data_IF_605626596617
#
_entry.id   IF_605626596617
#
_cell.length_a   1.000
_cell.length_b   1.000
_cell.length_c   1.000
_cell.angle_alpha   90.00
_cell.angle_beta   90.00
_cell.angle_gamma   90.00
#
_symmetry.space_group_name_H-M   'P 1'
#
loop_
_entity.id
_entity.type
_entity.pdbx_description
1 polymer ?
#
# COMPACT_ATOMS: atom_id res chain seq x y z
N UNK A 1 57.81 19.08 -11.42
CA UNK A 1 56.86 18.40 -10.17
C UNK A 1 55.54 18.48 -10.73
N UNK A 2 54.83 17.69 -11.22
CA UNK A 2 53.51 18.26 -11.00
C UNK A 2 52.43 17.76 -9.95
N UNK A 3 51.94 18.63 -9.07
CA UNK A 3 51.25 18.34 -7.28
C UNK A 3 49.84 17.43 -8.00
N UNK A 4 50.01 16.25 -7.68
CA UNK A 4 48.23 15.61 -7.85
C UNK A 4 47.89 15.95 -6.98
N UNK A 5 46.51 16.20 -7.00
CA UNK A 5 45.51 15.97 -6.59
C UNK A 5 44.46 15.09 -6.52
N UNK A 6 44.62 14.41 -5.22
CA UNK A 6 43.65 13.16 -4.93
C UNK A 6 42.60 13.39 -3.79
N UNK A 7 41.40 13.15 -3.51
CA UNK A 7 40.85 13.49 -2.42
C UNK A 7 40.32 12.18 -2.31
N UNK A 8 39.90 11.69 -1.37
CA UNK A 8 38.56 10.71 -0.74
C UNK A 8 38.37 10.73 0.60
N UNK A 9 36.63 10.56 0.41
CA UNK A 9 35.99 11.01 1.58
C UNK A 9 34.98 10.15 1.37
N UNK A 10 34.80 9.51 2.69
CA UNK A 10 34.42 8.35 3.32
C UNK A 10 32.81 8.88 3.85
N UNK A 11 31.50 8.74 2.99
CA UNK A 11 30.24 8.49 3.17
C UNK A 11 29.44 7.87 4.01
N UNK A 12 29.75 6.80 3.88
CA UNK A 12 29.21 5.80 4.74
C UNK A 12 29.64 4.38 5.02
N UNK A 13 29.36 4.05 5.74
CA UNK A 13 30.33 1.87 5.67
C UNK A 13 30.40 1.57 4.51
N UNK A 14 31.51 1.69 3.90
CA UNK A 14 31.40 0.82 2.57
C UNK A 14 31.25 1.69 0.95
N UNK A 15 31.18 2.85 1.58
CA UNK A 15 31.10 3.86 0.41
C UNK A 15 32.34 4.98 0.63
N UNK A 16 32.79 5.44 -0.54
CA UNK A 16 33.60 6.29 -0.83
C UNK A 16 33.72 6.98 -1.94
N UNK A 17 33.40 8.70 -1.95
CA UNK A 17 33.94 9.05 -3.42
C UNK A 17 35.38 9.86 -2.74
N UNK A 18 36.22 9.66 -4.38
CA UNK A 18 36.99 10.14 -4.89
C UNK A 18 37.16 11.27 -5.93
N UNK A 19 37.82 12.26 -5.28
CA UNK A 19 38.19 13.91 -6.59
C UNK A 19 38.96 13.37 -7.07
N UNK A 20 39.33 13.23 -8.14
CA UNK A 20 40.98 13.44 -8.97
C UNK A 20 40.77 14.71 -9.80
N UNK A 21 42.00 14.91 -10.42
CA UNK A 21 42.01 15.77 -11.18
C UNK A 21 40.95 15.69 -12.84
N UNK A 22 41.04 14.32 -13.12
CA UNK A 22 39.99 14.41 -14.21
C UNK A 22 38.85 13.97 -14.12
N UNK A 23 37.97 13.92 -12.80
CA UNK A 23 36.77 13.92 -12.62
C UNK A 23 36.26 13.08 -11.24
N UNK A 24 35.64 12.30 -10.94
CA UNK A 24 35.16 11.79 -9.68
C UNK A 24 34.58 10.40 -9.47
N UNK A 25 34.82 10.11 -9.04
CA UNK A 25 34.34 8.59 -8.95
C UNK A 25 34.02 7.73 -7.34
N UNK A 26 32.63 6.78 -7.72
CA UNK A 26 32.54 6.26 -6.65
C UNK A 26 32.70 4.94 -6.00
N UNK A 27 33.35 4.15 -5.22
CA UNK A 27 33.79 3.03 -4.89
C UNK A 27 32.84 2.95 -3.64
N UNK A 28 32.59 1.52 -3.69
CA UNK A 28 31.49 0.88 -2.37
C UNK A 28 31.56 -0.62 -2.59
N UNK A 29 31.81 -1.52 -1.30
CA UNK A 29 32.63 -2.35 -1.05
C UNK A 29 32.93 -2.51 0.26
N UNK A 30 33.33 -3.84 0.81
CA UNK A 30 33.18 -4.30 2.05
C UNK A 30 35.18 -4.69 1.68
N UNK A 31 35.86 -4.82 2.85
CA UNK A 31 37.36 -5.69 2.66
C UNK A 31 37.20 -7.21 2.10
N UNK A 32 37.98 -7.02 0.73
CA UNK A 32 37.56 -8.35 -0.23
C UNK A 32 36.54 -8.28 -1.31
N UNK A 33 35.82 -7.40 -0.94
CA UNK A 33 35.17 -7.19 -2.29
C UNK A 33 34.73 -5.70 -2.82
N UNK A 34 35.50 -5.19 -3.99
CA UNK A 34 35.03 -3.43 -4.15
C UNK A 34 34.49 -3.38 -6.00
N UNK A 35 33.67 -2.82 -5.54
CA UNK A 35 33.47 -2.30 -7.11
C UNK A 35 33.51 -0.88 -7.22
N UNK A 36 33.94 0.01 -8.31
CA UNK A 36 33.91 1.48 -8.27
C UNK A 36 34.11 2.02 -9.56
N UNK A 37 33.58 2.98 -9.34
CA UNK A 37 32.84 3.43 -11.16
C UNK A 37 33.50 4.99 -11.09
N UNK A 38 33.86 5.18 -12.06
CA UNK A 38 34.80 6.87 -12.37
C UNK A 38 33.58 7.48 -13.54
N UNK A 39 33.79 8.90 -13.52
CA UNK A 39 33.21 9.65 -14.34
C UNK A 39 33.85 9.64 -15.62
N UNK A 40 34.98 9.34 -15.82
CA UNK A 40 35.43 8.81 -17.39
C UNK A 40 35.12 7.58 -17.91
N UNK A 41 34.12 6.73 -17.37
CA UNK A 41 33.51 5.35 -17.57
C UNK A 41 34.50 4.16 -17.39
N UNK A 42 35.32 4.21 -16.65
CA UNK A 42 35.82 3.16 -15.95
C UNK A 42 35.16 2.38 -14.77
N UNK A 43 35.07 1.26 -14.76
CA UNK A 43 34.67 0.25 -14.08
C UNK A 43 35.55 -0.64 -13.47
N UNK A 44 35.97 -0.62 -12.26
CA UNK A 44 36.77 -1.68 -11.58
C UNK A 44 36.14 -2.66 -10.62
N UNK A 45 36.07 -3.77 -11.10
CA UNK A 45 35.42 -4.85 -10.34
C UNK A 45 36.69 -5.52 -9.68
N UNK A 46 36.86 -5.72 -7.84
CA UNK A 46 37.63 -6.12 -7.23
C UNK A 46 37.32 -7.08 -6.39
N UNK A 47 37.45 -8.54 -6.41
CA UNK A 47 36.91 -9.62 -5.33
C UNK A 47 38.36 -10.47 -5.01
N UNK A 48 38.81 -10.60 -3.72
CA UNK A 48 40.13 -10.56 -3.31
C UNK A 48 39.86 -11.71 -1.62
N UNK A 49 40.68 -12.82 -1.67
CA UNK A 49 40.13 -13.76 -0.22
C UNK A 49 41.13 -12.82 0.91
N UNK A 50 40.88 -11.82 1.69
CA UNK A 50 41.96 -11.59 2.94
C UNK A 50 42.62 -12.18 3.39
N UNK A 51 44.28 -11.71 3.08
CA UNK A 51 44.98 -12.81 4.08
C UNK A 51 45.57 -14.02 3.23
N UNK A 52 45.31 -14.04 2.09
CA UNK A 52 45.75 -14.95 1.11
C UNK A 52 46.65 -14.57 0.05
N UNK A 53 46.34 -13.42 -0.56
CA UNK A 53 47.04 -12.82 -1.37
C UNK A 53 46.40 -12.86 -2.66
N UNK A 54 45.42 -14.15 -2.64
CA UNK A 54 44.37 -13.85 -3.83
C UNK A 54 43.27 -12.90 -4.14
N UNK A 55 43.51 -12.71 -5.33
CA UNK A 55 42.10 -11.48 -6.34
C UNK A 55 42.67 -11.41 -6.99
N UNK A 56 41.40 -10.72 -7.87
CA UNK A 56 40.91 -11.14 -9.17
C UNK A 56 40.13 -9.68 -9.18
N UNK A 57 41.04 -8.71 -10.27
CA UNK A 57 40.33 -7.87 -10.65
C UNK A 57 40.23 -7.29 -12.40
N UNK A 58 38.80 -7.36 -12.25
CA UNK A 58 38.32 -6.67 -13.65
C UNK A 58 38.11 -5.17 -13.80
N UNK A 59 39.17 -4.61 -15.00
CA UNK A 59 39.18 -3.29 -15.48
C UNK A 59 38.17 -3.06 -16.43
N UNK A 60 37.00 -2.33 -16.49
CA UNK A 60 36.56 -2.05 -17.65
C UNK A 60 36.51 -0.34 -18.41
N UNK A 61 37.06 -0.49 -19.38
CA UNK A 61 37.34 1.34 -19.74
C UNK A 61 36.34 1.42 -20.52
N UNK A 62 35.37 2.45 -20.60
CA UNK A 62 34.21 2.33 -22.11
C UNK A 62 35.45 2.22 -23.06
N UNK A 63 35.05 1.62 -23.99
CA UNK A 63 36.06 1.58 -25.64
C UNK A 63 35.10 2.75 -26.19
N UNK A 64 36.22 3.90 -27.03
CA UNK A 64 35.66 4.82 -28.36
C UNK A 64 34.89 4.03 -29.20
N UNK A 65 33.87 4.46 -29.45
CA UNK A 65 33.14 3.14 -30.74
C UNK A 65 34.47 3.38 -31.87
N UNK A 66 34.74 1.99 -32.12
CA UNK A 66 34.78 1.56 -33.45
C UNK A 66 33.20 0.75 -33.75
N UNK A 67 32.61 1.85 -35.00
CA UNK A 67 31.47 0.56 -35.77
C UNK A 67 32.09 -0.35 -36.43
N UNK A 68 31.04 -1.30 -36.07
CA UNK A 68 30.51 -1.97 -37.07
C UNK A 68 30.18 -3.20 -36.49
N UNK A 69 28.90 -3.57 -37.22
CA UNK A 69 27.74 -4.78 -37.11
C UNK A 69 28.22 -5.94 -35.88
N UNK A 70 27.59 -5.41 -34.45
CA UNK A 70 26.99 -6.10 -33.56
C UNK A 70 26.29 -5.92 -32.07
N UNK A 71 25.60 -4.50 -33.06
CA UNK A 71 24.53 -3.27 -31.34
C UNK A 71 23.03 -3.88 -32.05
N UNK A 72 22.78 -4.36 -33.05
CA UNK A 72 21.33 -4.31 -33.78
C UNK A 72 20.66 -5.37 -32.68
N UNK A 73 21.15 -6.64 -32.13
CA UNK A 73 20.38 -7.07 -31.84
C UNK A 73 20.16 -7.03 -30.21
N UNK A 74 21.03 -6.66 -29.29
CA UNK A 74 20.95 -6.06 -28.14
C UNK A 74 20.22 -5.19 -27.41
N UNK A 75 19.80 -3.65 -28.78
CA UNK A 75 19.27 -2.92 -28.73
C UNK A 75 17.25 -3.05 -29.32
N UNK A 76 17.46 -4.14 -29.95
CA UNK A 76 16.43 -4.65 -30.71
C UNK A 76 15.67 -5.66 -29.47
N UNK A 77 16.55 -6.38 -28.77
CA UNK A 77 15.82 -7.38 -27.71
C UNK A 77 15.51 -6.79 -26.49
N UNK A 78 16.21 -5.67 -26.42
CA UNK A 78 15.80 -4.36 -25.21
C UNK A 78 14.57 -3.77 -25.64
N UNK A 79 14.83 -3.33 -26.42
CA UNK A 79 13.10 -2.54 -27.13
C UNK A 79 12.02 -3.33 -26.90
N UNK A 80 12.41 -4.63 -27.82
CA UNK A 80 11.37 -5.60 -27.48
C UNK A 80 10.34 -5.81 -25.85
N UNK A 81 11.92 -6.40 -24.94
CA UNK A 81 11.41 -6.65 -24.04
C UNK A 81 10.91 -4.96 -23.07
N UNK A 82 11.46 -4.08 -23.24
CA UNK A 82 10.57 -2.60 -22.46
C UNK A 82 9.04 -2.76 -23.32
N UNK A 83 9.22 -3.15 -24.73
CA UNK A 83 7.80 -3.12 -25.10
C UNK A 83 6.79 -4.14 -24.50
N UNK A 84 6.92 -5.26 -24.34
CA UNK A 84 6.12 -6.02 -23.66
C UNK A 84 6.28 -6.25 -22.45
N UNK A 85 6.83 -5.36 -21.62
CA UNK A 85 6.96 -5.05 -19.97
C UNK A 85 5.33 -3.78 -20.18
N UNK A 86 5.77 -2.92 -21.37
CA UNK A 86 4.64 -1.64 -21.37
C UNK A 86 3.07 -2.06 -21.69
N UNK A 87 2.90 -3.34 -22.41
CA UNK A 87 1.85 -3.94 -22.31
C UNK A 87 1.60 -4.94 -21.53
N UNK A 88 2.52 -5.45 -20.89
CA UNK A 88 2.12 -6.26 -19.53
C UNK A 88 1.29 -5.36 -18.60
N UNK A 89 2.17 -4.33 -18.51
CA UNK A 89 1.82 -3.41 -17.50
C UNK A 89 0.57 -2.83 -17.16
N UNK A 90 0.26 -2.37 -18.73
CA UNK A 90 -1.86 -2.09 -19.27
C UNK A 90 -2.71 -3.15 -18.78
N UNK A 91 -2.08 -4.38 -19.28
CA UNK A 91 -2.82 -5.33 -19.25
C UNK A 91 -3.36 -6.05 -17.90
N UNK A 92 -1.94 -5.89 -16.92
CA UNK A 92 -2.30 -5.81 -15.48
C UNK A 92 -2.58 -5.22 -14.61
N UNK A 93 -3.15 -3.72 -15.09
CA UNK A 93 -3.98 -2.49 -14.81
C UNK A 93 -4.97 -2.49 -14.75
N UNK A 94 -5.75 -2.96 -15.79
CA UNK A 94 -7.22 -3.65 -16.61
C UNK A 94 -7.63 -4.76 -15.59
N UNK A 95 -6.68 -5.07 -15.08
CA UNK A 95 -6.62 -6.83 -14.33
C UNK A 95 -7.24 -6.10 -13.05
N UNK A 96 -5.98 -5.12 -12.58
CA UNK A 96 -6.38 -4.63 -11.09
C UNK A 96 -7.48 -4.03 -10.71
N UNK A 97 -7.84 -3.46 -11.69
CA UNK A 97 -9.39 -2.46 -11.55
C UNK A 97 -10.51 -3.39 -11.87
N UNK A 98 -10.36 -4.30 -12.73
CA UNK A 98 -11.68 -5.59 -12.71
C UNK A 98 -11.73 -6.11 -11.78
N UNK A 99 -10.22 -6.43 -10.70
CA UNK A 99 -10.35 -7.61 -10.12
C UNK A 99 -10.86 -7.48 -8.24
N UNK A 100 -10.90 -6.09 -7.78
CA UNK A 100 -11.58 -4.91 -6.84
C UNK A 100 -12.34 -6.29 -6.09
N UNK A 101 -13.41 -6.80 -6.49
CA UNK A 101 -14.04 -7.65 -5.68
C UNK A 101 -13.26 -8.84 -5.17
N UNK A 102 -12.15 -9.24 -4.97
CA UNK A 102 -11.48 -10.64 -5.02
C UNK A 102 -10.58 -9.82 -3.66
N UNK A 103 -10.73 -8.76 -3.34
CA UNK A 103 -9.58 -7.93 -2.25
C UNK A 103 -10.73 -8.07 -1.23
N UNK A 104 -10.19 -8.49 0.17
CA UNK A 104 -10.81 -8.73 1.04
C UNK A 104 -10.71 -8.38 2.31
N UNK A 105 -10.14 -7.47 3.29
CA UNK A 105 -9.83 -7.32 4.49
C UNK A 105 -10.31 -8.69 4.90
N UNK A 106 -9.39 -8.82 6.32
CA UNK A 106 -9.74 -9.49 7.85
C UNK A 106 -10.91 -8.99 8.40
N UNK A 107 -12.34 -9.88 8.52
CA UNK A 107 -13.81 -9.45 9.39
C UNK A 107 -12.60 -9.16 10.82
N UNK A 108 -13.37 -7.76 11.32
CA UNK A 108 -12.62 -7.34 12.78
C UNK A 108 -13.62 -8.27 13.71
N UNK A 109 -13.02 -8.99 14.59
CA UNK A 109 -13.77 -9.61 15.70
C UNK A 109 -13.81 -9.13 16.58
N UNK A 110 -15.23 -8.16 16.45
CA UNK A 110 -15.54 -7.33 17.98
C UNK A 110 -15.91 -7.81 18.94
N UNK A 111 -16.52 -9.01 19.31
CA UNK A 111 -16.51 -10.42 20.47
C UNK A 111 -15.25 -9.97 21.36
N UNK A 112 -13.77 -10.72 20.48
CA UNK A 112 -12.89 -10.66 20.90
C UNK A 112 -12.37 -9.43 21.17
N UNK A 113 -12.47 -8.68 20.76
CA UNK A 113 -12.02 -7.21 21.44
C UNK A 113 -12.92 -6.66 22.38
N UNK A 114 -14.15 -6.76 22.72
CA UNK A 114 -15.03 -6.93 23.59
C UNK A 114 -14.39 -7.72 25.20
N UNK A 115 -14.06 -8.92 25.03
CA UNK A 115 -13.37 -9.66 25.63
C UNK A 115 -12.09 -9.79 26.19
N UNK A 116 -11.60 -8.63 25.25
CA UNK A 116 -10.28 -8.80 25.73
C UNK A 116 -9.70 -8.38 27.03
N UNK A 117 -8.88 -9.11 28.04
CA UNK A 117 -8.27 -9.41 29.28
C UNK A 117 -7.52 -7.39 29.17
N UNK A 118 -7.19 -6.94 30.61
CA UNK A 118 -6.76 -5.99 30.54
C UNK A 118 -5.39 -6.11 30.74
N UNK A 119 -4.72 -5.41 30.31
CA UNK A 119 -2.68 -5.39 29.86
C UNK A 119 -2.52 -6.00 31.22
N UNK A 120 -3.05 -4.92 32.70
CA UNK A 120 -2.69 -5.55 33.48
C UNK A 120 -3.36 -5.21 34.38
N UNK A 121 -3.41 -5.51 35.67
CA UNK A 121 -4.40 -4.89 36.74
C UNK A 121 -4.35 -3.57 37.00
N UNK A 122 -5.04 -2.82 37.00
CA UNK A 122 -5.83 -1.48 37.44
C UNK A 122 -5.18 -0.90 38.61
N UNK A 123 -4.38 -0.22 38.52
CA UNK A 123 -3.44 0.99 39.46
C UNK A 123 -1.96 0.43 40.06
N UNK A 124 -1.94 -1.00 39.17
CA UNK A 124 -0.79 -1.86 39.55
C UNK A 124 0.57 -1.72 38.86
N UNK A 125 1.64 -1.58 39.05
CA UNK A 125 3.03 -1.27 38.24
C UNK A 125 3.11 -2.00 36.89
N UNK A 126 2.73 -1.08 35.67
CA UNK A 126 2.98 -2.09 34.32
C UNK A 126 3.71 -2.66 33.56
N UNK A 127 3.84 -3.37 33.27
CA UNK A 127 4.88 -4.56 33.09
C UNK A 127 6.34 -3.85 32.05
N UNK A 128 5.98 -2.96 31.43
CA UNK A 128 7.02 -2.00 31.28
C UNK A 128 8.19 -1.06 32.17
N UNK A 129 7.46 -0.54 33.35
CA UNK A 129 7.76 0.10 34.51
C UNK A 129 8.13 -1.25 34.91
N UNK A 130 7.80 -2.38 35.53
CA UNK A 130 8.41 -3.42 36.33
C UNK A 130 9.68 -3.86 35.96
N UNK A 131 9.34 -4.02 34.32
CA UNK A 131 11.06 -4.32 33.85
C UNK A 131 12.36 -3.28 34.27
N UNK A 132 11.59 -2.31 33.76
CA UNK A 132 12.79 -0.98 33.98
C UNK A 132 13.15 -0.29 35.87
N UNK A 133 12.30 -0.72 36.15
CA UNK A 133 12.80 -1.19 38.05
C UNK A 133 13.52 -2.03 38.34
N UNK A 134 13.54 -2.88 37.27
CA UNK A 134 14.29 -4.57 37.86
C UNK A 134 15.71 -4.13 37.23
N UNK A 135 15.64 -3.56 35.75
CA UNK A 135 17.32 -3.32 35.40
C UNK A 135 17.64 -1.79 36.01
N UNK A 136 16.78 -1.22 37.11
CA UNK A 136 17.42 -0.25 37.60
C UNK A 136 17.98 -0.61 39.22
N UNK A 137 17.47 -1.75 39.75
CA UNK A 137 17.46 -2.47 40.94
C UNK A 137 19.10 -2.92 40.81
N UNK A 138 18.87 -3.90 39.52
CA UNK A 138 19.92 -5.01 38.83
C UNK A 138 21.37 -4.13 38.88
N UNK A 139 21.50 -2.95 38.79
CA UNK A 139 22.30 -2.21 38.54
C UNK A 139 23.88 -1.96 39.31
N UNK A 140 24.44 -2.41 38.64
CA UNK A 140 25.87 -2.47 39.93
C UNK A 140 26.91 -1.92 39.24
N UNK A 141 27.85 -0.17 39.92
CA UNK A 141 29.11 0.40 39.10
C UNK A 141 29.60 -0.23 38.89
N UNK A 142 30.22 -0.46 37.79
CA UNK A 142 31.60 -1.04 37.12
C UNK A 142 32.93 -0.08 37.59
N UNK A 143 33.76 -0.63 38.23
CA UNK A 143 35.60 -0.20 38.39
C UNK A 143 35.46 1.56 37.61
N UNK A 144 35.43 1.40 36.95
CA UNK A 144 35.88 2.99 36.24
C UNK A 144 34.57 4.21 36.81
N UNK A 145 33.46 3.73 36.77
CA UNK A 145 31.92 4.39 37.23
C UNK A 145 32.16 4.41 38.96
N UNK A 146 33.12 3.50 39.38
CA UNK A 146 33.35 3.71 40.97
C UNK A 146 34.36 4.85 41.38
N UNK A 147 35.37 4.66 40.21
CA UNK A 147 36.39 6.13 39.83
C UNK A 147 35.64 7.58 39.90
N UNK A 148 34.28 7.28 38.85
CA UNK A 148 34.09 8.58 38.00
C UNK A 148 32.80 8.46 38.79
N UNK A 149 32.39 9.28 40.08
CA UNK A 149 31.19 9.10 40.36
C UNK A 149 30.12 9.72 39.22
N UNK A 150 30.64 10.56 38.66
CA UNK A 150 29.56 11.48 37.97
C UNK A 150 29.14 10.55 36.92
N UNK A 151 29.69 9.32 36.21
CA UNK A 151 29.37 8.57 35.31
C UNK A 151 28.33 7.82 35.66
N UNK A 152 28.21 6.94 36.76
CA UNK A 152 27.16 6.66 37.83
C UNK A 152 26.07 7.18 37.97
N UNK A 153 26.21 8.19 38.49
CA UNK A 153 24.92 9.77 38.14
C UNK A 153 24.04 9.62 37.16
N UNK A 154 24.43 9.51 36.55
CA UNK A 154 24.06 10.08 34.80
C UNK A 154 23.70 8.85 34.34
N UNK A 155 24.48 7.48 34.69
CA UNK A 155 23.53 6.17 34.04
C UNK A 155 22.44 6.26 35.34
N UNK A 156 22.06 6.44 36.65
CA UNK A 156 21.14 6.12 37.16
C UNK A 156 19.92 7.49 37.12
N UNK A 157 20.47 8.28 36.63
CA UNK A 157 19.63 9.31 36.10
C UNK A 157 18.42 8.76 34.81
N UNK A 158 19.38 8.02 33.75
CA UNK A 158 19.10 7.64 32.40
C UNK A 158 18.19 6.30 33.00
N UNK A 159 18.45 5.78 33.54
CA UNK A 159 17.28 4.61 34.36
C UNK A 159 15.92 4.83 34.87
N UNK A 160 16.37 5.87 35.34
CA UNK A 160 14.89 7.14 36.16
C UNK A 160 13.97 7.45 35.36
N UNK A 161 14.86 8.07 34.10
CA UNK A 161 14.36 8.66 32.64
C UNK A 161 13.52 7.66 32.24
N UNK A 162 14.06 6.44 32.29
CA UNK A 162 13.33 5.42 31.44
C UNK A 162 12.59 4.39 32.19
N UNK A 163 12.31 4.21 33.43
CA UNK A 163 11.59 4.08 34.53
C UNK A 163 9.90 5.28 34.10
N UNK A 164 10.37 6.29 33.98
CA UNK A 164 9.18 6.96 33.81
C UNK A 164 8.79 7.12 32.13
N UNK A 165 9.79 6.84 31.08
CA UNK A 165 9.00 6.29 30.15
C UNK A 165 7.95 4.95 29.87
N UNK A 166 8.61 4.22 30.71
CA UNK A 166 8.24 3.20 30.53
C UNK A 166 6.85 3.11 31.54
N UNK A 167 6.23 3.83 32.09
CA UNK A 167 5.25 4.21 32.86
C UNK A 167 4.44 5.28 32.15
N UNK A 168 4.67 5.79 31.23
CA UNK A 168 4.24 6.28 30.53
C UNK A 168 3.30 5.97 29.09
N UNK A 169 4.51 4.81 29.02
CA UNK A 169 3.94 3.97 27.82
C UNK A 169 2.99 2.94 28.27
N UNK A 170 3.01 2.22 29.22
CA UNK A 170 2.48 1.02 29.87
C UNK A 170 0.69 1.86 30.14
N UNK A 171 0.64 3.24 30.81
CA UNK A 171 -0.49 4.21 30.71
C UNK A 171 -1.04 3.98 29.57
N UNK A 172 -0.37 4.51 28.42
CA UNK A 172 -0.89 4.56 26.86
C UNK A 172 -1.27 3.66 26.54
N UNK A 173 -0.94 2.40 26.79
CA UNK A 173 -0.89 1.34 26.37
C UNK A 173 -2.29 0.67 26.91
N UNK A 174 -2.81 1.04 28.25
CA UNK A 174 -3.56 1.04 29.03
C UNK A 174 -5.42 2.09 28.46
N UNK A 175 -4.64 3.49 28.27
CA UNK A 175 -6.01 4.14 27.57
C UNK A 175 -6.20 3.24 26.44
N UNK A 176 -5.23 2.94 25.20
CA UNK A 176 -5.63 2.27 24.12
C UNK A 176 -6.65 1.49 24.15
N UNK A 177 -6.17 -0.03 25.59
CA UNK A 177 -7.09 -0.86 25.40
C UNK A 177 -8.69 -0.16 25.65
N UNK A 178 -8.63 0.62 27.00
CA UNK A 178 -10.04 0.82 27.16
C UNK A 178 -10.83 1.72 26.59
N UNK A 179 -10.26 2.38 24.97
CA UNK A 179 -10.58 3.03 24.01
C UNK A 179 -11.52 2.05 23.24
N UNK A 180 -10.74 1.47 22.96
CA UNK A 180 -10.82 -0.16 22.02
C UNK A 180 -12.16 -0.41 22.55
N UNK A 181 -11.80 -0.98 23.65
CA UNK A 181 -13.36 -2.16 24.69
C UNK A 181 -14.32 -1.04 24.60
N UNK A 182 -14.03 0.52 24.93
CA UNK A 182 -15.34 1.27 24.88
C UNK A 182 -16.06 1.33 23.55
N UNK A 183 -14.65 1.43 22.19
CA UNK A 183 -15.45 1.21 20.91
C UNK A 183 -16.51 -0.40 20.20
N UNK A 184 -15.02 -0.83 20.78
CA UNK A 184 -16.22 -2.26 20.66
C UNK A 184 -17.70 -2.56 21.00
N UNK A 185 -17.81 -1.78 22.62
CA UNK A 185 -18.96 -1.99 22.84
C UNK A 185 -19.99 -1.40 22.26
N UNK A 186 -19.65 -0.34 21.78
CA UNK A 186 -20.43 0.66 20.86
C UNK A 186 -20.36 0.42 19.61
N UNK A 187 -19.86 -0.47 19.22
CA UNK A 187 -19.97 -0.92 17.32
C UNK A 187 -21.25 -1.93 17.75
N UNK A 188 -21.03 -3.02 18.59
CA UNK A 188 -21.92 -4.15 18.61
C UNK A 188 -23.50 -3.79 19.66
N UNK A 189 -23.13 -2.53 20.13
CA UNK A 189 -24.88 -1.89 20.31
C UNK A 189 -24.82 -1.34 19.05
N UNK A 190 -24.64 -1.11 18.03
CA UNK A 190 -25.66 -0.55 16.73
C UNK A 190 -24.84 0.85 16.74
N UNK A 191 -24.08 1.34 18.00
CA UNK A 191 -24.10 3.02 17.78
C UNK A 191 -23.71 4.00 16.21
N UNK A 192 -24.59 4.82 16.01
CA UNK A 192 -23.78 5.24 14.94
C UNK A 192 -22.96 6.09 14.30
N UNK A 193 -22.52 6.81 15.91
CA UNK A 193 -20.97 7.23 15.85
C UNK A 193 -19.47 6.43 16.09
N UNK A 194 -20.00 5.25 16.77
CA UNK A 194 -18.94 4.39 16.36
C UNK A 194 -19.05 3.73 15.24
N UNK A 195 -20.23 3.28 14.58
CA UNK A 195 -19.87 3.06 12.74
C UNK A 195 -19.23 4.30 12.04
N UNK A 196 -19.42 5.51 12.19
CA UNK A 196 -18.68 6.41 11.15
C UNK A 196 -17.29 6.62 11.56
N UNK A 197 -16.56 6.43 12.67
CA UNK A 197 -15.52 6.39 13.34
C UNK A 197 -14.72 5.10 12.51
N UNK A 198 -15.50 3.75 12.67
CA UNK A 198 -14.40 3.11 12.22
C UNK A 198 -14.14 2.90 11.10
N UNK A 199 -15.80 3.54 9.79
CA UNK A 199 -15.32 3.67 8.54
C UNK A 199 -14.65 4.91 8.10
N UNK A 200 -14.63 6.24 9.21
CA UNK A 200 -13.71 6.81 8.91
C UNK A 200 -12.34 6.74 8.74
N UNK A 201 -12.11 5.81 9.64
CA UNK A 201 -10.33 5.60 9.91
C UNK A 201 -9.66 4.05 9.56
N UNK A 202 -10.90 3.50 8.85
CA UNK A 202 -10.60 2.89 7.69
C UNK A 202 -9.71 3.74 6.04
N UNK A 203 -8.33 3.30 5.91
CA UNK A 203 -7.59 4.02 5.04
C UNK A 203 -7.88 3.31 3.58
N UNK A 204 -8.86 2.31 3.53
CA UNK A 204 -9.15 2.19 2.11
C UNK A 204 -10.15 2.76 1.65
N UNK A 205 -11.26 3.66 2.30
CA UNK A 205 -12.24 4.50 2.35
C UNK A 205 -11.46 6.08 2.04
N UNK A 206 -10.15 6.32 2.29
CA UNK A 206 -9.83 7.85 2.46
C UNK A 206 -9.83 8.43 1.38
N UNK A 207 -8.97 7.83 0.09
CA UNK A 207 -9.34 8.30 -1.43
C UNK A 207 -10.19 8.35 -2.00
N UNK A 208 -11.32 8.09 -1.55
CA UNK A 208 -12.88 8.12 -2.11
C UNK A 208 -13.81 9.42 -1.87
N UNK A 209 -14.60 9.97 -3.13
CA UNK A 209 -15.56 10.61 -2.67
C UNK A 209 -16.61 10.32 -2.57
N UNK A 210 -16.70 9.78 -0.33
CA UNK A 210 -17.92 8.82 0.07
C UNK A 210 -19.00 9.55 0.82
N UNK A 211 -19.96 9.13 0.95
CA UNK A 211 -21.38 9.33 1.63
C UNK A 211 -22.05 8.11 2.53
N UNK A 212 -21.57 8.38 3.70
CA UNK A 212 -22.14 7.03 4.28
C UNK A 212 -22.86 7.57 5.67
N UNK A 213 -24.00 6.61 5.57
CA UNK A 213 -25.27 6.68 6.65
C UNK A 213 -25.51 5.61 7.33
N UNK A 214 -26.20 5.88 8.50
CA UNK A 214 -26.47 4.53 9.29
C UNK A 214 -28.02 4.69 9.66
N UNK A 215 -28.69 3.84 9.12
CA UNK A 215 -30.38 3.69 9.21
C UNK A 215 -30.58 2.63 10.27
N UNK A 216 -29.75 1.58 10.77
CA UNK A 216 -29.51 1.03 12.19
C UNK A 216 -28.71 0.40 12.36
N UNK A 217 -28.93 -0.82 13.26
CA UNK A 217 -27.82 -1.23 14.21
C UNK A 217 -27.19 -2.13 12.78
N UNK A 218 -28.19 -2.93 12.04
CA UNK A 218 -27.87 -3.89 10.73
C UNK A 218 -27.90 -3.41 9.51
N UNK A 219 -28.32 -2.15 8.89
CA UNK A 219 -28.64 -1.44 7.96
C UNK A 219 -27.83 -0.22 7.36
N UNK A 220 -26.83 -0.16 6.74
CA UNK A 220 -26.07 1.51 6.55
C UNK A 220 -26.22 1.10 5.15
N UNK A 221 -25.84 2.48 4.74
CA UNK A 221 -26.11 3.01 2.68
C UNK A 221 -24.68 4.00 2.95
N UNK A 222 -23.45 3.04 1.84
CA UNK A 222 -22.95 4.00 1.24
C UNK A 222 -22.81 4.24 -0.26
N UNK A 223 -22.62 5.64 -0.48
CA UNK A 223 -22.29 6.10 -1.97
C UNK A 223 -21.16 6.55 -2.36
N UNK A 224 -20.44 6.21 -3.21
CA UNK A 224 -19.12 6.24 -3.60
C UNK A 224 -19.46 6.53 -5.00
N UNK A 225 -18.13 8.10 -5.47
CA UNK A 225 -18.75 8.67 -7.08
C UNK A 225 -17.05 7.86 -7.53
N UNK A 226 -16.75 7.40 -8.42
CA UNK A 226 -16.10 6.63 -9.17
C UNK A 226 -15.91 7.59 -10.58
N UNK A 227 -14.41 8.08 -10.46
CA UNK A 227 -13.66 8.81 -11.48
C UNK A 227 -13.61 8.12 -13.20
N UNK A 228 -14.41 8.70 -13.65
CA UNK A 228 -14.34 7.21 -15.53
C UNK A 228 -13.40 7.99 -16.49
N UNK A 229 -11.74 8.52 -15.97
CA UNK A 229 -10.80 8.35 -16.40
C UNK A 229 -9.71 7.20 -15.68
N UNK A 230 -10.51 7.06 -14.65
CA UNK A 230 -9.29 5.61 -14.23
C UNK A 230 -9.73 4.46 -15.18
N UNK A 231 -10.40 4.43 -16.24
CA UNK A 231 -10.91 3.32 -17.01
C UNK A 231 -9.80 3.51 -18.26
N UNK A 232 -8.92 2.69 -19.12
CA UNK A 232 -8.22 3.07 -20.07
C UNK A 232 -9.17 3.10 -21.22
N UNK A 233 -8.87 4.04 -22.05
CA UNK A 233 -9.59 4.58 -23.42
C UNK A 233 -8.85 3.98 -24.45
N UNK A 234 -7.28 3.68 -24.30
CA UNK A 234 -6.75 2.94 -25.30
C UNK A 234 -6.47 1.17 -24.78
N UNK A 235 -6.12 0.89 -25.97
CA UNK A 235 -5.61 -0.43 -25.84
C UNK A 235 -4.24 -0.63 -26.14
N UNK A 236 -3.27 -1.25 -25.64
CA UNK A 236 -1.88 -1.69 -26.08
C UNK A 236 -1.63 -3.09 -26.42
N UNK A 237 -0.72 -3.52 -27.94
CA UNK A 237 -0.79 -4.73 -28.63
C UNK A 237 0.52 -4.74 -28.87
N UNK A 238 1.28 -5.88 -29.00
CA UNK A 238 2.11 -6.05 -29.94
C UNK A 238 2.48 -6.47 -31.63
N UNK A 239 2.58 -5.78 -32.65
CA UNK A 239 2.77 -5.50 -34.02
C UNK A 239 3.50 -6.99 -33.69
N UNK A 240 3.67 -7.60 -34.79
CA UNK A 240 4.27 -8.87 -35.72
C UNK A 240 5.81 -8.20 -35.13
N UNK A 241 5.93 -7.45 -35.40
CA UNK A 241 7.34 -6.45 -35.39
C UNK A 241 8.05 -6.39 -33.97
N UNK A 242 6.95 -6.32 -32.93
CA UNK A 242 7.54 -6.42 -31.93
C UNK A 242 7.74 -4.66 -31.36
N UNK A 243 6.67 -4.13 -31.84
CA UNK A 243 6.57 -2.32 -31.36
C UNK A 243 5.21 -2.41 -30.72
N UNK A 244 5.31 -1.40 -29.75
CA UNK A 244 4.09 -1.37 -29.29
C UNK A 244 3.05 -0.13 -30.70
N UNK A 245 1.72 -1.28 -30.60
CA UNK A 245 0.25 -0.76 -31.32
C UNK A 245 -0.62 -0.28 -30.37
N UNK A 246 -0.81 1.24 -30.39
CA UNK A 246 -1.89 1.98 -29.68
C UNK A 246 -2.72 2.13 -30.19
N UNK A 247 -3.91 1.66 -29.96
CA UNK A 247 -5.07 1.76 -30.43
C UNK A 247 -6.41 2.04 -29.34
N UNK A 248 -7.49 3.56 -30.00
CA UNK A 248 -8.39 3.35 -29.14
C UNK A 248 -9.29 2.23 -29.31
N UNK A 249 -9.68 1.93 -27.59
CA UNK A 249 -10.54 0.90 -27.42
C UNK A 249 -11.71 1.11 -28.00
N UNK A 250 -11.88 -0.33 -28.30
CA UNK A 250 -13.88 -0.13 -29.00
C UNK A 250 -14.73 -0.01 -27.92
N UNK A 251 -15.70 0.67 -28.18
CA UNK A 251 -16.76 1.13 -27.39
C UNK A 251 -17.30 0.12 -26.09
N UNK A 252 -17.98 -1.07 -27.13
CA UNK A 252 -18.47 -2.32 -26.25
C UNK A 252 -17.21 -2.80 -25.53
N UNK A 253 -15.83 -2.88 -25.29
CA UNK A 253 -15.10 -3.12 -24.76
C UNK A 253 -14.77 -2.55 -23.47
N UNK A 254 -14.42 -1.07 -23.81
CA UNK A 254 -14.77 -0.16 -22.88
C UNK A 254 -15.86 -0.52 -21.92
N UNK A 255 -17.17 -0.35 -22.16
CA UNK A 255 -18.14 -0.17 -21.61
C UNK A 255 -18.68 -1.52 -20.98
N UNK A 256 -18.31 -2.95 -21.31
CA UNK A 256 -17.65 -3.95 -20.35
C UNK A 256 -16.57 -3.81 -19.62
N UNK A 257 -15.37 -3.55 -19.65
CA UNK A 257 -14.78 -2.99 -18.22
C UNK A 257 -15.16 -2.27 -17.58
N UNK A 258 -15.93 -1.23 -17.64
CA UNK A 258 -16.08 0.09 -17.09
C UNK A 258 -17.31 -0.81 -16.00
N UNK A 259 -18.27 -1.82 -16.70
CA UNK A 259 -19.29 -2.46 -15.85
C UNK A 259 -18.77 -3.45 -14.68
N UNK A 260 -18.07 -4.34 -15.18
CA UNK A 260 -16.91 -4.90 -14.40
C UNK A 260 -16.26 -3.90 -13.52
N UNK A 261 -15.30 -2.88 -13.43
CA UNK A 261 -15.04 -2.47 -12.51
C UNK A 261 -16.19 -1.65 -11.24
N UNK A 262 -17.48 -0.91 -12.20
CA UNK A 262 -18.13 -0.45 -11.27
C UNK A 262 -19.31 -1.69 -10.06
N UNK A 263 -19.68 -2.75 -10.71
CA UNK A 263 -19.56 -3.64 -9.79
C UNK A 263 -18.79 -4.24 -9.13
N UNK A 264 -17.72 -4.66 -9.45
CA UNK A 264 -16.65 -4.95 -8.41
C UNK A 264 -16.41 -3.95 -7.55
N UNK A 265 -16.26 -2.59 -7.82
CA UNK A 265 -15.83 -1.89 -6.87
C UNK A 265 -17.28 -1.76 -5.74
N UNK A 266 -18.43 -2.09 -5.78
CA UNK A 266 -20.15 -2.22 -5.41
C UNK A 266 -19.39 -3.45 -4.43
N UNK A 267 -19.19 -4.67 -4.78
CA UNK A 267 -18.57 -6.05 -3.92
C UNK A 267 -17.65 -5.26 -2.90
N UNK A 268 -16.54 -5.08 -3.29
CA UNK A 268 -15.46 -3.97 -2.95
C UNK A 268 -15.82 -3.82 -1.39
N UNK A 269 -16.66 -2.62 -1.33
CA UNK A 269 -17.32 -1.56 -0.43
C UNK A 269 -18.27 -2.41 0.22
N UNK A 270 -19.03 -3.32 0.15
CA UNK A 270 -19.75 -4.10 0.31
C UNK A 270 -18.73 -4.77 1.82
N UNK A 271 -17.77 -5.54 0.97
CA UNK A 271 -17.28 -6.89 1.78
C UNK A 271 -16.31 -6.13 2.52
N UNK A 272 -16.03 -4.81 2.67
CA UNK A 272 -15.10 -4.18 3.46
C UNK A 272 -16.36 -3.58 4.46
N UNK A 273 -17.21 -2.72 4.30
CA UNK A 273 -18.41 -2.48 5.05
C UNK A 273 -18.43 -4.08 6.04
N UNK A 274 -18.88 -4.91 5.81
CA UNK A 274 -19.03 -6.37 6.36
C UNK A 274 -18.13 -6.92 7.21
N UNK A 275 -16.79 -6.45 6.63
CA UNK A 275 -15.71 -7.04 7.57
C UNK A 275 -15.33 -6.06 8.82
N UNK A 276 -15.65 -4.76 8.54
CA UNK A 276 -15.39 -3.88 9.40
C UNK A 276 -16.62 -3.39 10.75
N UNK A 277 -17.81 -3.76 9.94
CA UNK A 277 -19.19 -3.78 10.79
C UNK A 277 -20.03 -4.67 10.98
N UNK A 278 -20.55 -5.24 12.30
CA UNK A 278 -21.48 -6.18 12.50
C UNK A 278 -22.91 -5.94 11.47
N UNK A 279 -23.04 -5.46 9.98
CA UNK A 279 -24.23 -5.39 9.77
C UNK A 279 -24.54 -6.70 9.22
N UNK A 280 -25.97 -6.59 8.42
CA UNK A 280 -26.53 -7.73 8.14
C UNK A 280 -27.02 -7.58 6.42
N UNK A 281 -26.82 -6.22 6.20
CA UNK A 281 -27.58 -5.54 4.76
C UNK A 281 -26.39 -4.11 4.21
N UNK A 282 -26.37 -3.76 3.26
CA UNK A 282 -25.47 -2.84 3.10
C UNK A 282 -26.13 -2.15 1.87
N UNK A 283 -26.72 -1.01 1.50
CA UNK A 283 -27.04 -0.44 0.48
C UNK A 283 -26.02 1.09 -0.29
N UNK A 284 -25.95 0.45 -1.27
CA UNK A 284 -24.55 1.04 -2.06
C UNK A 284 -25.08 1.18 -3.51
N UNK A 285 -24.34 2.41 -3.17
CA UNK A 285 -25.00 3.32 -4.76
C UNK A 285 -23.27 3.56 -5.33
N UNK A 286 -23.29 3.89 -6.63
CA UNK A 286 -22.01 4.01 -7.56
C UNK A 286 -22.65 5.12 -8.21
N UNK A 287 -21.82 6.48 -7.61
CA UNK A 287 -21.81 7.35 -8.96
C UNK A 287 -20.69 7.92 -9.54
N UNK A 288 -21.38 8.61 -10.52
CA UNK A 288 -20.02 9.44 -11.47
C UNK A 288 -20.63 10.86 -11.81
N UNK A 289 -19.49 12.13 -12.01
CA UNK A 289 -20.07 13.02 -12.41
C UNK A 289 -19.99 13.24 -13.69
N UNK A 290 -20.91 13.26 -14.71
CA UNK A 290 -21.03 13.42 -15.85
C UNK A 290 -22.11 14.04 -16.62
N UNK A 291 -21.93 14.53 -17.76
CA UNK A 291 -22.54 15.40 -18.72
C UNK A 291 -24.18 14.63 -18.43
N UNK A 292 -25.54 14.97 -17.92
CA UNK A 292 -27.09 14.80 -18.37
C UNK A 292 -27.18 15.34 -19.84
N UNK A 293 -26.79 14.25 -21.25
CA UNK A 293 -27.52 15.32 -21.67
C UNK A 293 -28.64 15.35 -22.44
N UNK A 294 -29.88 15.01 -21.28
CA UNK A 294 -31.42 15.85 -21.32
C UNK A 294 -31.61 17.02 -21.30
N UNK A 295 -30.49 17.07 -19.84
CA UNK A 295 -30.83 18.77 -19.18
C UNK A 295 -29.74 19.64 -19.43
N UNK A 296 -28.65 19.15 -20.56
CA UNK A 296 -27.08 19.72 -20.73
C UNK A 296 -26.07 20.18 -19.36
N UNK A 297 -26.27 19.95 -17.86
CA UNK A 297 -25.86 20.19 -16.93
C UNK A 297 -24.88 18.73 -16.49
N UNK A 298 -23.77 19.38 -16.01
CA UNK A 298 -23.18 18.34 -14.79
C UNK A 298 -23.41 17.80 -13.69
N UNK A 299 -23.57 16.40 -13.55
CA UNK A 299 -23.89 16.30 -12.00
C UNK A 299 -23.77 14.92 -11.78
N UNK A 300 -24.18 14.45 -10.88
CA UNK A 300 -23.52 12.85 -9.88
C UNK A 300 -24.85 12.27 -10.81
N UNK A 301 -24.17 11.08 -11.35
CA UNK A 301 -25.32 10.15 -12.23
C UNK A 301 -25.48 9.03 -11.35
N UNK A 302 -26.23 8.21 -10.44
CA UNK A 302 -26.52 6.76 -10.43
C UNK A 302 -25.95 5.70 -11.49
N UNK A 303 -24.90 5.26 -11.03
CA UNK A 303 -24.63 4.50 -12.38
C UNK A 303 -25.46 2.57 -11.74
N UNK A 304 -24.80 2.63 -10.94
CA UNK A 304 -25.62 1.33 -9.99
C UNK A 304 -26.08 1.61 -8.39
N UNK A 305 -27.19 0.80 -8.15
CA UNK A 305 -27.72 1.03 -6.61
C UNK A 305 -27.93 -0.60 -6.36
N UNK A 306 -27.89 -1.04 -5.69
CA UNK A 306 -27.34 -2.37 -5.08
C UNK A 306 -27.67 -2.33 -3.54
N UNK A 307 -28.66 -3.18 -3.35
CA UNK A 307 -28.61 -3.93 -1.73
C UNK A 307 -27.75 -5.25 -1.28
N UNK A 308 -27.33 -5.08 -0.95
CA UNK A 308 -26.09 -6.27 -0.53
C UNK A 308 -26.17 -7.20 0.75
N UNK A 309 -26.63 -8.33 0.64
CA UNK A 309 -27.03 -9.54 1.80
C UNK A 309 -26.00 -10.24 2.52
N UNK A 310 -25.30 -10.11 3.54
CA UNK A 310 -24.21 -10.41 4.18
C UNK A 310 -24.10 -11.96 3.85
N UNK A 311 -25.08 -12.77 4.30
CA UNK A 311 -25.41 -14.41 4.40
C UNK A 311 -25.34 -14.87 2.64
N UNK A 312 -25.62 -14.12 1.53
CA UNK A 312 -25.84 -14.60 -0.12
C UNK A 312 -24.02 -13.78 -0.11
N UNK A 313 -23.43 -12.88 0.45
CA UNK A 313 -22.83 -12.48 -0.01
C UNK A 313 -21.53 -13.16 -0.01
N UNK A 314 -21.19 -14.04 1.37
CA UNK A 314 -19.99 -14.74 2.33
C UNK A 314 -20.20 -16.15 1.38
N UNK A 315 -21.45 -16.78 0.79
CA UNK A 315 -21.45 -17.97 -0.18
C UNK A 315 -20.99 -17.81 -1.24
N UNK A 316 -20.73 -16.59 -1.90
CA UNK A 316 -20.20 -16.32 -3.32
C UNK A 316 -18.52 -17.07 -3.40
N UNK A 317 -18.51 -17.31 -4.43
CA UNK A 317 -16.76 -17.23 -4.85
C UNK A 317 -16.08 -16.86 -5.59
N UNK A 318 -15.61 -15.80 -4.81
CA UNK A 318 -14.65 -14.48 -5.54
C UNK A 318 -13.29 -15.41 -6.15
N UNK A 319 -13.26 -16.35 -6.06
CA UNK A 319 -11.84 -16.95 -6.60
C UNK A 319 -12.19 -16.87 -8.26
N UNK A 320 -13.36 -17.09 -9.06
CA UNK A 320 -14.08 -17.35 -9.61
C UNK A 320 -15.42 -16.46 -10.77
N UNK A 321 -15.74 -15.57 -9.50
CA UNK A 321 -16.96 -14.91 -9.73
C UNK A 321 -16.67 -13.48 -10.88
N UNK A 322 -17.37 -13.59 -11.71
CA UNK A 322 -17.63 -12.53 -12.47
C UNK A 322 -18.36 -11.17 -11.35
N UNK A 323 -17.79 -10.08 -11.34
CA UNK A 323 -18.51 -9.13 -10.78
C UNK A 323 -19.85 -8.63 -11.09
N UNK A 324 -20.21 -8.72 -12.54
CA UNK A 324 -21.10 -8.12 -13.38
C UNK A 324 -22.52 -9.23 -13.58
N UNK A 325 -22.09 -10.54 -13.22
CA UNK A 325 -22.77 -11.64 -12.84
C UNK A 325 -23.44 -11.95 -11.77
N UNK A 326 -22.71 -11.41 -11.35
CA UNK A 326 -22.94 -11.26 -9.71
C UNK A 326 -24.26 -10.48 -9.19
N UNK A 327 -24.37 -9.52 -9.63
CA UNK A 327 -25.15 -8.62 -9.25
C UNK A 327 -26.63 -9.00 -9.50
N UNK A 328 -26.77 -10.46 -9.84
CA UNK A 328 -28.02 -10.59 -10.21
C UNK A 328 -28.36 -11.74 -8.89
N UNK A 329 -27.28 -11.93 -8.13
CA UNK A 329 -27.57 -12.68 -6.36
C UNK A 329 -28.64 -11.81 -5.83
N UNK A 330 -28.65 -10.39 -6.07
CA UNK A 330 -28.88 -8.86 -5.09
C UNK A 330 -29.98 -8.45 -5.95
N UNK A 331 -31.28 -7.32 -4.89
CA UNK A 331 -31.82 -7.14 -5.60
C UNK A 331 -31.20 -5.41 -6.09
N UNK A 332 -31.68 -4.81 -6.93
CA UNK A 332 -30.53 -3.96 -7.61
C UNK A 332 -31.03 -3.08 -8.83
N UNK A 333 -30.88 -2.05 -8.73
CA UNK A 333 -30.72 -1.40 -10.10
C UNK A 333 -29.93 -0.99 -11.09
N UNK A 334 -29.51 -1.56 -11.81
CA UNK A 334 -28.90 -1.68 -13.71
C UNK A 334 -28.88 -0.79 -14.27
N UNK A 335 -28.88 -0.44 -15.30
CA UNK A 335 -29.31 0.10 -16.86
C UNK A 335 -28.31 0.23 -17.79
N UNK A 336 -27.27 -0.92 -18.15
CA UNK A 336 -26.22 -0.68 -19.02
C UNK A 336 -26.65 -1.46 -20.48
N UNK A 337 -25.89 -1.27 -21.37
CA UNK A 337 -26.36 -1.31 -22.93
C UNK A 337 -24.65 -1.80 -23.30
N UNK A 338 -24.93 -2.72 -23.91
CA UNK A 338 -23.00 -2.85 -24.74
C UNK A 338 -22.24 -1.84 -25.87
N UNK A 339 -23.15 -1.45 -26.43
CA UNK A 339 -23.12 -0.17 -27.05
C UNK A 339 -22.64 1.13 -26.61
N UNK A 340 -23.63 1.71 -25.68
CA UNK A 340 -24.10 2.97 -24.87
C UNK A 340 -23.52 3.33 -23.68
N UNK A 341 -22.96 1.67 -22.84
CA UNK A 341 -22.42 1.73 -21.35
C UNK A 341 -23.86 1.83 -20.74
N UNK A 342 -23.94 2.59 -19.51
CA UNK A 342 -24.50 2.98 -18.43
C UNK A 342 -25.56 3.91 -19.06
N UNK A 343 -26.47 3.98 -18.43
CA UNK A 343 -27.83 4.56 -18.24
C UNK A 343 -27.96 4.82 -16.60
N UNK A 344 -27.80 6.53 -16.28
CA UNK A 344 -28.49 6.77 -14.86
C UNK A 344 -30.00 5.69 -14.41
N UNK A 345 -29.42 5.43 -13.67
CA UNK A 345 -30.62 4.42 -12.81
C UNK A 345 -31.07 5.62 -11.48
N UNK A 346 -32.42 5.36 -11.00
CA UNK A 346 -32.66 5.50 -9.69
C UNK A 346 -32.43 4.61 -8.15
N UNK A 347 -32.02 5.48 -7.34
CA UNK A 347 -31.52 4.86 -6.09
C UNK A 347 -32.59 4.13 -5.50
N UNK A 348 -32.34 3.28 -5.24
CA UNK A 348 -33.03 2.08 -4.05
C UNK A 348 -33.66 2.90 -3.11
N UNK A 349 -34.54 2.48 -2.45
CA UNK A 349 -35.04 2.77 -0.80
C UNK A 349 -35.52 1.40 -0.50
N UNK A 350 -35.46 0.33 -1.07
CA UNK A 350 -35.38 -0.70 -0.67
C UNK A 350 -34.22 -1.74 -0.05
N UNK A 351 -34.45 -2.86 1.32
CA UNK A 351 -33.18 -3.41 1.60
C UNK A 351 -33.14 -4.58 1.63
#
# INVERSE_FOLDING_TARGET
MAFRFRKSVKIAKGVRLNFGKKGMGVSFGTRGMRYSIHSSGRRTKSVGIPGTGLSYVETSTGKKKKKVQSAASSSSANHLAENQALVEEHEHYIQTITSLHKISPEPILWEEIQNMPAPFTSGEIGPLQQKAIHHYEAYAPNLIERIIPKLAERKRERFASAIEQAKQQDEKDYREWQELKSLADAVLSGQPEAYKKVVAESSEFADLPYQFHIHDAHRVEMEFQINGDEIPTEQLTLTKTGKVSRRKMGATNYHEIKKDYVSGYAIWAARHLFASLPVERCLIHVTEYALNTATGHMGNQVLLSISFNRDILDKLNFARLDPSDAMGNFQHHIDHLKTKGFRPVERMTEW
#
